data_IF_761801914179
#
_entry.id   IF_761801914179
#
_cell.length_a   1.000
_cell.length_b   1.000
_cell.length_c   1.000
_cell.angle_alpha   90.00
_cell.angle_beta   90.00
_cell.angle_gamma   90.00
#
_symmetry.space_group_name_H-M   'P 1'
#
loop_
_entity.id
_entity.type
_entity.pdbx_description
1 polymer ?
#
# COMPACT_ATOMS: atom_id res chain seq x y z
N UNK A 1 13.11 28.92 -35.81
CA UNK A 1 13.71 29.06 -34.60
C UNK A 1 14.65 28.07 -33.97
N UNK A 2 15.59 27.80 -33.41
CA UNK A 2 16.16 26.52 -32.99
C UNK A 2 15.60 25.91 -32.25
N UNK A 3 15.77 24.68 -32.35
CA UNK A 3 15.65 23.71 -31.25
C UNK A 3 17.11 23.21 -30.68
N UNK A 4 17.05 23.01 -29.15
CA UNK A 4 17.77 22.51 -28.24
C UNK A 4 17.70 21.03 -28.58
N UNK A 5 18.73 20.52 -28.49
CA UNK A 5 19.04 19.41 -28.33
C UNK A 5 19.43 18.82 -26.63
N UNK A 6 18.81 17.94 -26.04
CA UNK A 6 19.84 17.70 -24.63
C UNK A 6 19.75 16.18 -24.55
N UNK A 7 21.55 15.94 -24.22
CA UNK A 7 22.21 14.91 -24.34
C UNK A 7 21.92 13.91 -23.50
N UNK A 8 21.80 11.96 -23.72
CA UNK A 8 21.52 11.45 -23.03
C UNK A 8 23.12 11.18 -21.69
N UNK A 9 22.71 11.22 -20.75
CA UNK A 9 23.84 10.84 -19.37
C UNK A 9 23.91 9.44 -19.67
N UNK A 10 25.30 9.24 -19.85
CA UNK A 10 25.85 7.29 -19.51
C UNK A 10 26.47 7.78 -17.88
N UNK A 11 25.24 7.16 -16.87
CA UNK A 11 25.99 6.66 -15.50
C UNK A 11 27.04 5.56 -15.27
N UNK A 12 28.44 6.24 -15.09
CA UNK A 12 29.35 5.15 -14.84
C UNK A 12 29.36 4.52 -13.33
N UNK A 13 29.27 3.73 -13.00
CA UNK A 13 29.11 2.54 -11.79
C UNK A 13 30.72 2.79 -11.16
N UNK A 14 31.02 3.24 -9.98
CA UNK A 14 32.19 3.32 -9.46
C UNK A 14 32.01 2.37 -8.34
N UNK A 15 32.98 1.96 -7.96
CA UNK A 15 33.39 0.14 -7.62
C UNK A 15 33.97 0.73 -5.91
N UNK A 16 33.77 1.04 -4.56
CA UNK A 16 34.56 1.26 -3.73
C UNK A 16 34.71 0.22 -2.70
N UNK A 17 35.99 -0.05 -2.57
CA UNK A 17 36.51 -1.37 -1.48
C UNK A 17 36.32 -1.36 -0.24
N UNK A 18 35.14 -1.91 0.25
CA UNK A 18 35.33 -2.43 2.03
C UNK A 18 36.03 -2.86 2.75
N UNK A 19 36.08 -1.63 3.61
CA UNK A 19 37.51 -2.08 4.77
C UNK A 19 36.81 -2.34 6.00
N UNK A 20 36.69 -3.91 6.42
CA UNK A 20 36.75 -4.44 7.18
C UNK A 20 37.08 -4.21 9.31
N UNK A 21 36.49 -3.98 9.54
CA UNK A 21 36.64 -3.41 10.93
C UNK A 21 36.46 -4.23 11.96
N UNK A 22 37.65 -5.46 12.53
CA UNK A 22 37.35 -6.35 13.01
C UNK A 22 36.87 -5.65 14.57
N UNK A 23 36.12 -6.51 15.08
CA UNK A 23 35.98 -6.17 16.71
C UNK A 23 36.06 -7.63 17.92
N UNK A 24 37.22 -7.01 18.83
CA UNK A 24 37.27 -8.48 19.60
C UNK A 24 36.45 -8.93 20.05
N UNK A 25 36.39 -10.49 20.09
CA UNK A 25 35.45 -11.27 21.59
C UNK A 25 36.30 -11.36 22.38
N UNK A 26 35.71 -11.54 23.43
CA UNK A 26 36.04 -12.06 24.72
C UNK A 26 35.69 -13.07 25.57
N UNK A 27 36.31 -14.18 25.73
CA UNK A 27 36.15 -15.18 26.36
C UNK A 27 36.27 -15.50 27.87
N UNK A 28 35.53 -15.72 28.49
CA UNK A 28 35.68 -15.88 30.05
C UNK A 28 35.81 -17.86 30.37
N UNK A 29 36.65 -17.78 31.32
CA UNK A 29 37.07 -19.28 31.28
C UNK A 29 36.23 -19.76 33.05
N UNK A 30 36.55 -21.29 32.70
CA UNK A 30 35.33 -21.80 33.93
C UNK A 30 35.90 -23.07 34.72
N UNK A 31 35.70 -22.80 35.92
CA UNK A 31 36.51 -23.35 37.26
C UNK A 31 37.64 -22.64 38.29
N UNK A 32 37.43 -23.05 39.23
CA UNK A 32 36.91 -23.90 40.38
C UNK A 32 36.80 -23.57 41.63
N UNK A 33 36.58 -24.47 42.57
CA UNK A 33 36.24 -23.69 43.94
C UNK A 33 37.26 -24.17 45.27
N UNK A 34 37.03 -23.56 46.55
CA UNK A 34 37.31 -23.81 47.41
C UNK A 34 38.38 -23.68 48.07
N UNK A 35 38.75 -23.83 49.71
CA UNK A 35 39.92 -23.19 50.16
C UNK A 35 40.33 -24.49 51.11
N UNK A 36 41.21 -24.59 52.34
CA UNK A 36 41.44 -23.45 53.32
C UNK A 36 42.84 -23.45 54.20
N UNK A 37 42.59 -22.40 54.92
CA UNK A 37 44.02 -22.30 56.79
C UNK A 37 44.79 -21.80 56.73
N UNK A 38 45.00 -21.43 57.74
CA UNK A 38 46.27 -20.12 58.52
C UNK A 38 46.99 -20.72 59.24
N UNK A 39 48.03 -20.37 60.10
CA UNK A 39 47.60 -19.57 61.22
C UNK A 39 48.56 -18.05 62.43
N UNK A 40 48.09 -18.04 62.96
CA UNK A 40 48.90 -17.54 64.19
C UNK A 40 49.49 -15.77 64.35
N UNK A 41 49.13 -15.46 65.50
CA UNK A 41 49.50 -14.11 66.12
C UNK A 41 50.74 -13.89 67.16
N UNK A 42 50.66 -13.29 68.22
CA UNK A 42 49.67 -12.25 68.97
C UNK A 42 49.81 -10.84 68.80
N UNK A 43 48.97 -9.92 69.57
CA UNK A 43 49.52 -9.82 71.39
C UNK A 43 48.69 -8.81 71.87
N UNK A 44 48.93 -8.51 73.14
CA UNK A 44 48.10 -7.24 73.77
C UNK A 44 48.64 -6.88 75.33
N UNK A 45 48.45 -5.83 75.58
CA UNK A 45 47.47 -5.88 77.49
C UNK A 45 46.67 -4.86 77.49
N UNK A 46 45.71 -5.41 78.42
CA UNK A 46 44.60 -4.61 79.60
C UNK A 46 43.68 -3.77 79.10
N UNK A 47 42.34 -3.67 80.12
CA UNK A 47 42.09 -2.61 80.72
C UNK A 47 41.84 -2.37 82.13
N UNK A 48 41.17 -1.28 83.28
CA UNK A 48 39.71 -1.33 83.18
C UNK A 48 38.99 0.10 83.28
N UNK A 49 38.17 0.67 83.33
CA UNK A 49 37.04 0.73 84.76
C UNK A 49 35.60 1.42 84.24
N UNK A 50 34.81 1.12 85.19
CA UNK A 50 33.40 1.41 85.23
C UNK A 50 32.81 1.85 86.53
N UNK A 51 32.19 2.80 87.01
CA UNK A 51 30.50 2.43 87.18
C UNK A 51 29.81 3.72 85.77
N UNK A 52 29.06 4.09 86.15
CA UNK A 52 27.52 3.55 86.51
C UNK A 52 26.03 3.04 85.83
N UNK A 53 24.95 3.10 86.54
CA UNK A 53 24.16 2.37 85.67
C UNK A 53 22.59 3.02 85.73
N UNK A 54 22.20 3.77 84.74
CA UNK A 54 20.48 3.91 84.47
C UNK A 54 20.14 5.16 84.75
N UNK A 55 19.07 5.15 83.91
CA UNK A 55 18.09 4.46 83.66
C UNK A 55 18.04 4.45 81.87
N UNK A 56 17.54 3.59 81.65
CA UNK A 56 17.34 3.42 80.00
C UNK A 56 16.12 4.58 79.59
N UNK A 57 16.32 5.54 78.28
CA UNK A 57 15.45 5.58 77.96
C UNK A 57 15.23 5.05 76.45
N UNK A 58 14.38 3.66 76.29
CA UNK A 58 13.80 3.08 75.25
C UNK A 58 13.63 4.25 74.07
N UNK A 59 14.33 3.65 73.13
CA UNK A 59 13.29 4.40 71.69
C UNK A 59 13.30 3.20 70.25
N UNK A 60 12.51 1.93 70.52
CA UNK A 60 12.10 1.34 69.93
C UNK A 60 11.65 1.41 68.44
N UNK A 61 10.76 2.48 69.10
CA UNK A 61 10.01 2.93 67.65
C UNK A 61 10.06 3.28 66.58
N UNK A 62 11.75 4.01 66.79
CA UNK A 62 12.29 4.62 65.52
C UNK A 62 13.15 3.66 64.93
N UNK A 63 13.34 2.36 65.25
CA UNK A 63 13.76 0.95 64.18
C UNK A 63 12.28 0.71 63.84
N UNK A 64 11.42 0.16 64.41
CA UNK A 64 10.07 -0.08 63.48
C UNK A 64 9.64 0.82 62.37
N UNK A 65 9.51 1.65 62.65
CA UNK A 65 8.86 3.08 61.88
C UNK A 65 10.44 3.31 60.32
N UNK A 66 11.51 3.56 60.63
CA UNK A 66 12.33 3.14 59.72
C UNK A 66 12.08 2.50 58.57
N UNK A 67 11.77 0.80 59.58
CA UNK A 67 11.60 -0.64 58.19
C UNK A 67 10.11 -0.06 57.66
N UNK A 68 9.29 0.23 58.08
CA UNK A 68 7.98 0.66 57.52
C UNK A 68 7.68 1.43 56.17
N UNK A 69 8.55 2.59 56.74
CA UNK A 69 9.03 3.94 55.39
C UNK A 69 10.00 3.22 54.48
N UNK A 70 10.93 2.19 54.42
CA UNK A 70 11.68 1.80 53.91
C UNK A 70 10.83 0.88 52.97
N UNK A 71 10.07 0.33 53.48
CA UNK A 71 9.44 -0.88 52.75
C UNK A 71 8.07 -0.34 51.59
N UNK A 72 7.62 1.04 52.63
CA UNK A 72 6.74 1.84 51.03
C UNK A 72 7.62 2.84 50.29
N UNK A 73 8.64 2.65 50.64
CA UNK A 73 9.28 3.53 49.65
C UNK A 73 9.79 2.24 48.25
N UNK A 74 10.00 1.03 48.62
CA UNK A 74 10.06 -0.47 47.93
C UNK A 74 8.89 -0.38 47.40
N UNK A 75 7.69 -0.32 47.84
CA UNK A 75 6.44 -0.06 47.10
C UNK A 75 6.36 0.75 45.81
N UNK A 76 6.53 1.85 46.21
CA UNK A 76 6.50 2.87 45.37
C UNK A 76 7.46 2.82 44.08
N UNK A 77 8.56 2.05 44.60
CA UNK A 77 9.89 1.74 43.39
C UNK A 77 8.89 0.48 42.58
N UNK A 78 8.53 -0.41 42.96
CA UNK A 78 7.90 -1.51 42.30
C UNK A 78 6.69 -1.01 41.62
N UNK A 79 5.88 0.02 41.93
CA UNK A 79 4.78 0.73 41.10
C UNK A 79 5.18 0.91 39.22
N UNK A 80 4.57 0.24 38.62
CA UNK A 80 5.21 0.85 37.18
C UNK A 80 4.60 2.00 37.09
N UNK A 81 3.85 2.74 37.12
CA UNK A 81 3.18 3.52 37.22
C UNK A 81 4.39 5.29 37.46
N UNK A 82 5.64 5.22 38.40
CA UNK A 82 6.38 5.80 39.10
C UNK A 82 7.94 6.18 38.06
N UNK A 83 7.39 7.38 38.03
CA UNK A 83 7.85 7.99 36.96
C UNK A 83 9.80 7.86 37.36
N UNK A 84 10.89 8.70 36.38
CA UNK A 84 12.42 8.75 36.67
C UNK A 84 12.84 9.27 38.00
N UNK A 85 12.14 10.86 38.03
CA UNK A 85 12.34 11.37 39.02
C UNK A 85 11.95 10.49 40.19
N UNK A 86 10.48 10.29 40.40
CA UNK A 86 10.40 9.10 42.00
C UNK A 86 11.28 8.30 41.92
N UNK A 87 11.59 7.38 40.82
CA UNK A 87 12.29 6.56 41.26
C UNK A 87 13.85 6.88 41.77
N UNK A 88 14.47 7.67 40.84
CA UNK A 88 15.60 8.16 41.75
C UNK A 88 15.51 8.95 42.85
N UNK A 89 15.07 9.53 43.21
CA UNK A 89 14.71 10.19 44.99
C UNK A 89 14.50 9.03 45.83
N UNK A 90 13.71 7.71 45.16
CA UNK A 90 13.01 6.49 45.87
C UNK A 90 14.53 6.35 46.52
N UNK A 91 15.29 6.09 45.74
CA UNK A 91 16.87 5.22 45.81
C UNK A 91 17.88 5.97 46.91
N UNK A 92 17.39 6.91 46.47
CA UNK A 92 18.36 8.36 47.20
C UNK A 92 17.95 8.25 49.02
N UNK A 93 16.62 8.08 48.95
CA UNK A 93 16.17 7.78 50.48
C UNK A 93 16.41 6.95 50.87
N UNK A 94 16.40 5.33 50.23
CA UNK A 94 16.72 4.58 50.92
C UNK A 94 18.27 4.06 51.08
N UNK A 95 19.06 4.52 50.50
CA UNK A 95 20.60 5.08 51.43
C UNK A 95 20.53 5.95 52.14
N UNK A 96 19.90 6.78 52.42
CA UNK A 96 20.21 7.60 53.38
C UNK A 96 19.57 7.37 55.19
N UNK A 97 19.15 8.08 55.90
CA UNK A 97 18.73 7.99 57.34
C UNK A 97 17.41 8.12 57.44
N UNK A 98 16.59 7.42 58.26
CA UNK A 98 14.91 7.15 58.25
C UNK A 98 14.53 8.08 58.32
N UNK A 99 15.39 9.49 58.68
CA UNK A 99 14.23 11.23 58.37
C UNK A 99 14.42 11.15 57.07
N UNK A 100 15.41 11.09 56.33
CA UNK A 100 15.19 11.09 54.94
C UNK A 100 14.62 10.45 54.04
N UNK A 101 13.93 9.09 54.44
CA UNK A 101 13.22 8.13 54.06
C UNK A 101 12.00 8.76 54.02
N UNK A 102 11.35 9.28 55.62
CA UNK A 102 10.07 9.60 55.55
C UNK A 102 9.96 11.13 55.05
N UNK A 103 10.91 12.16 54.69
CA UNK A 103 11.07 13.81 54.16
C UNK A 103 10.59 13.37 52.64
N UNK A 104 11.20 12.17 52.24
CA UNK A 104 11.21 11.67 50.82
C UNK A 104 9.67 11.37 50.74
N UNK A 105 8.69 10.55 51.40
CA UNK A 105 7.40 10.05 51.39
C UNK A 105 6.27 11.39 51.72
N UNK A 106 6.81 12.18 51.95
CA UNK A 106 6.01 12.89 52.87
C UNK A 106 6.12 14.37 51.99
N UNK A 107 7.24 14.53 51.12
CA UNK A 107 7.44 16.04 50.16
C UNK A 107 7.87 15.70 49.05
N UNK A 108 9.34 14.84 49.15
CA UNK A 108 10.22 14.93 47.76
C UNK A 108 8.82 14.16 47.17
N UNK A 109 8.47 12.89 47.12
CA UNK A 109 7.79 12.24 46.34
C UNK A 109 6.54 12.63 45.50
N UNK A 110 5.47 13.74 45.86
CA UNK A 110 4.82 14.60 45.52
C UNK A 110 5.38 16.04 44.83
N UNK A 111 6.50 16.01 44.94
CA UNK A 111 7.04 16.70 43.84
C UNK A 111 7.95 16.59 42.84
N UNK A 112 8.59 15.30 42.97
CA UNK A 112 9.30 14.36 41.46
C UNK A 112 7.72 14.13 40.62
N UNK A 113 6.66 13.49 41.47
CA UNK A 113 5.63 12.67 40.87
C UNK A 113 4.91 14.24 39.51
N UNK A 114 4.66 15.25 40.43
CA UNK A 114 4.60 16.39 39.53
C UNK A 114 5.36 16.60 38.26
N UNK A 115 7.37 16.48 38.64
CA UNK A 115 7.73 16.68 37.81
C UNK A 115 7.97 15.63 36.24
N UNK A 116 7.40 14.33 36.55
CA UNK A 116 7.74 13.25 36.03
C UNK A 116 6.18 13.33 35.53
N UNK A 117 5.08 13.60 36.23
CA UNK A 117 3.47 13.81 35.45
C UNK A 117 3.94 14.80 34.31
N UNK A 118 4.28 16.24 34.44
CA UNK A 118 4.71 17.02 33.50
C UNK A 118 5.23 16.76 32.42
N UNK A 119 6.22 15.69 32.64
CA UNK A 119 7.13 15.33 31.37
C UNK A 119 6.44 14.59 30.57
N UNK A 120 5.60 13.55 31.19
CA UNK A 120 4.83 12.39 30.29
C UNK A 120 3.51 13.03 29.67
N UNK A 121 3.12 14.31 30.36
CA UNK A 121 2.07 15.01 29.79
C UNK A 121 2.70 15.64 28.62
N UNK A 122 3.52 16.58 28.47
CA UNK A 122 4.83 16.79 27.66
C UNK A 122 5.08 15.82 26.48
N UNK A 123 5.38 14.16 26.76
CA UNK A 123 5.34 13.49 26.00
C UNK A 123 4.29 13.51 24.96
N UNK A 124 3.37 12.85 25.64
CA UNK A 124 1.87 12.87 24.84
C UNK A 124 1.10 14.23 24.37
N UNK A 125 1.56 15.23 24.76
CA UNK A 125 1.31 16.15 23.80
C UNK A 125 2.13 16.05 22.56
N UNK A 126 3.22 16.09 22.31
CA UNK A 126 3.96 15.89 21.11
C UNK A 126 3.84 15.19 20.72
N UNK A 127 3.77 13.93 20.73
CA UNK A 127 3.40 13.04 19.74
C UNK A 127 1.55 12.63 20.05
N UNK A 128 0.68 13.33 20.47
CA UNK A 128 -0.76 13.23 20.45
C UNK A 128 -1.38 13.95 18.50
N UNK A 129 -2.51 13.62 18.54
CA UNK A 129 -3.64 14.48 17.21
C UNK A 129 -3.38 15.78 17.89
N UNK A 130 -5.42 16.32 17.81
CA UNK A 130 -5.35 17.29 18.20
C UNK A 130 -5.70 17.45 19.02
N UNK A 131 -7.00 17.09 19.02
CA UNK A 131 -7.83 16.83 20.53
C UNK A 131 -6.72 16.51 21.67
N UNK A 132 -6.05 15.40 21.77
CA UNK A 132 -4.88 14.74 22.27
C UNK A 132 -3.90 16.02 23.00
N UNK A 133 -3.33 17.20 21.71
CA UNK A 133 -3.05 18.19 22.06
C UNK A 133 -3.64 19.36 22.66
N UNK A 134 -4.79 19.28 22.53
CA UNK A 134 -5.89 20.27 23.01
C UNK A 134 -5.84 20.48 24.64
N UNK A 135 -6.12 19.27 25.00
CA UNK A 135 -6.62 18.57 26.64
C UNK A 135 -5.18 18.63 27.57
N UNK A 136 -4.38 18.16 26.16
CA UNK A 136 -2.98 17.86 27.30
C UNK A 136 -2.40 19.28 27.32
N UNK A 137 -2.71 20.27 26.71
CA UNK A 137 -2.07 21.79 26.68
C UNK A 137 -2.66 22.18 27.26
N UNK A 138 -3.86 21.87 28.08
CA UNK A 138 -4.49 22.28 29.16
C UNK A 138 -4.55 21.83 30.59
N UNK A 139 -3.99 20.69 30.44
CA UNK A 139 -3.51 19.88 31.81
C UNK A 139 -2.36 20.62 32.17
N UNK A 140 -1.57 20.89 31.33
CA UNK A 140 -0.48 21.67 31.43
C UNK A 140 -0.54 23.04 32.04
N UNK A 141 -1.15 23.46 30.98
CA UNK A 141 -1.59 25.21 31.88
C UNK A 141 -2.16 25.44 33.10
N UNK A 142 -3.05 24.21 33.45
CA UNK A 142 -3.47 24.48 34.80
C UNK A 142 -2.48 23.92 36.22
N UNK A 143 -1.62 23.31 36.01
CA UNK A 143 -0.08 23.57 36.60
C UNK A 143 -0.81 22.98 38.00
N UNK A 144 -1.40 21.52 38.16
CA UNK A 144 -1.34 21.18 39.23
C UNK A 144 -1.59 19.50 39.01
N UNK A 145 -1.47 18.72 40.16
CA UNK A 145 -1.49 16.97 40.33
C UNK A 145 -2.55 16.69 39.69
N UNK A 146 -3.60 17.25 40.34
CA UNK A 146 -5.08 16.95 40.11
C UNK A 146 -5.31 16.77 37.95
N UNK A 147 -4.79 18.00 37.29
CA UNK A 147 -4.90 18.33 36.34
C UNK A 147 -4.31 17.33 35.31
N UNK A 148 -2.97 17.03 35.81
CA UNK A 148 -2.17 16.37 34.92
C UNK A 148 -2.48 14.87 35.07
N UNK A 149 -3.05 14.62 36.35
CA UNK A 149 -3.47 12.88 36.68
C UNK A 149 -4.32 12.47 35.72
N UNK A 150 -5.94 13.59 35.87
CA UNK A 150 -6.89 13.42 35.28
C UNK A 150 -7.22 13.25 33.67
N UNK A 151 -5.59 14.26 33.28
CA UNK A 151 -5.30 13.96 31.86
C UNK A 151 -4.68 12.65 31.78
N UNK A 152 -3.72 12.21 32.80
CA UNK A 152 -3.34 11.22 32.15
C UNK A 152 -3.85 9.77 32.53
N UNK A 153 -4.93 9.63 33.24
CA UNK A 153 -5.81 8.54 33.92
C UNK A 153 -7.29 8.30 32.61
N UNK A 154 -7.32 9.53 32.25
CA UNK A 154 -9.02 9.91 32.03
C UNK A 154 -8.87 10.81 30.09
N UNK A 155 -8.57 11.90 30.45
CA UNK A 155 -8.62 13.03 29.35
C UNK A 155 -7.96 12.38 28.34
N UNK A 156 -6.46 12.16 28.53
CA UNK A 156 -5.74 11.24 26.82
C UNK A 156 -6.54 10.52 26.42
N UNK A 157 -7.52 9.51 26.83
CA UNK A 157 -8.21 8.52 26.46
C UNK A 157 -9.09 8.82 25.14
N UNK A 158 -9.94 9.72 26.11
CA UNK A 158 -11.13 9.94 25.63
C UNK A 158 -10.89 11.45 24.40
N UNK A 159 -9.50 12.47 24.60
CA UNK A 159 -8.99 13.28 23.49
C UNK A 159 -8.57 12.30 22.51
N UNK A 160 -8.09 11.30 22.49
CA UNK A 160 -7.77 10.24 21.21
C UNK A 160 -8.43 9.55 20.67
N UNK A 161 -9.50 8.93 21.61
CA UNK A 161 -11.05 9.02 20.72
C UNK A 161 -11.88 9.54 19.90
N UNK A 162 -11.65 11.06 20.56
CA UNK A 162 -12.03 12.01 19.51
C UNK A 162 -11.39 12.39 18.48
N UNK A 163 -10.03 12.29 18.30
CA UNK A 163 -8.57 12.51 17.23
C UNK A 163 -9.16 11.12 16.17
N UNK A 164 -9.44 10.16 16.89
CA UNK A 164 -9.66 8.43 16.16
C UNK A 164 -10.69 8.50 15.42
N UNK A 165 -11.83 8.93 15.72
CA UNK A 165 -13.41 9.11 15.16
C UNK A 165 -13.34 10.26 14.41
N UNK A 166 -12.36 11.79 14.01
CA UNK A 166 -12.40 12.65 12.97
C UNK A 166 -11.30 11.53 12.04
N UNK A 167 -10.47 10.84 12.49
CA UNK A 167 -9.94 9.59 11.19
C UNK A 167 -11.07 8.81 10.40
N UNK A 168 -11.84 8.57 11.27
CA UNK A 168 -13.07 7.57 10.61
C UNK A 168 -13.33 8.48 9.50
N UNK A 169 -13.72 9.89 9.88
CA UNK A 169 -14.49 10.84 8.76
C UNK A 169 -13.74 10.91 7.42
N UNK A 170 -12.08 11.24 7.77
CA UNK A 170 -11.29 11.60 6.72
C UNK A 170 -11.52 10.14 6.14
N UNK A 171 -11.79 8.92 6.46
CA UNK A 171 -11.23 7.73 5.77
C UNK A 171 -12.80 7.51 4.91
N UNK A 172 -13.95 8.50 5.01
CA UNK A 172 -14.92 8.12 3.95
C UNK A 172 -14.58 8.66 2.74
N UNK A 173 -13.86 9.70 2.38
CA UNK A 173 -13.47 10.62 1.05
C UNK A 173 -12.65 9.74 0.16
N UNK A 174 -13.47 9.14 -0.61
CA UNK A 174 -13.09 8.29 -1.99
C UNK A 174 -13.45 6.68 -1.18
N UNK A 175 -13.63 6.35 -0.20
CA UNK A 175 -13.87 5.03 0.19
C UNK A 175 -15.18 4.44 -0.86
N UNK A 176 -15.11 3.01 -0.66
CA UNK A 176 -15.80 2.08 -1.09
C UNK A 176 -16.97 1.99 -0.06
N UNK A 177 -17.88 1.09 -0.32
CA UNK A 177 -19.21 0.84 0.77
C UNK A 177 -18.56 0.37 1.31
N UNK A 178 -18.13 -0.72 1.51
CA UNK A 178 -17.58 -1.40 2.74
C UNK A 178 -16.87 -0.52 4.23
N UNK A 179 -16.08 0.46 3.29
CA UNK A 179 -15.51 1.20 4.38
C UNK A 179 -16.63 2.48 5.22
N UNK A 180 -17.55 2.95 4.03
CA UNK A 180 -18.59 3.81 4.58
C UNK A 180 -19.37 2.73 5.06
N UNK A 181 -19.97 1.73 5.48
CA UNK A 181 -21.52 1.07 6.16
C UNK A 181 -20.26 0.67 7.63
N UNK A 182 -18.86 0.29 7.41
CA UNK A 182 -18.04 0.07 8.52
C UNK A 182 -17.46 1.51 9.69
N UNK A 183 -17.41 2.30 8.86
CA UNK A 183 -17.48 3.60 9.73
C UNK A 183 -18.75 4.16 10.14
N UNK A 184 -19.37 3.95 9.31
CA UNK A 184 -20.85 4.52 10.16
C UNK A 184 -21.42 3.72 11.35
N UNK A 185 -21.17 2.45 11.20
CA UNK A 185 -21.18 1.45 12.17
C UNK A 185 -20.56 2.07 13.14
N UNK A 186 -19.26 2.04 13.35
CA UNK A 186 -18.11 2.33 14.41
C UNK A 186 -18.32 3.62 15.30
N UNK A 187 -19.01 4.74 14.31
CA UNK A 187 -19.14 6.19 14.51
C UNK A 187 -20.40 5.87 15.66
N UNK A 188 -21.60 4.84 15.37
CA UNK A 188 -22.50 4.87 16.30
C UNK A 188 -22.42 3.89 17.21
N UNK A 189 -21.93 2.71 17.52
CA UNK A 189 -21.82 1.78 18.46
C UNK A 189 -20.52 1.39 18.67
N UNK A 190 -19.85 1.74 17.89
CA UNK A 190 -18.11 1.19 18.51
C UNK A 190 -17.37 1.95 19.33
N UNK A 191 -16.50 1.04 20.01
CA UNK A 191 -15.71 1.06 21.18
C UNK A 191 -14.44 2.22 20.48
N UNK A 192 -13.71 2.03 21.81
CA UNK A 192 -12.23 3.18 21.14
C UNK A 192 -11.46 2.26 20.89
N UNK A 193 -11.05 0.60 21.55
CA UNK A 193 -10.55 -0.29 20.63
C UNK A 193 -11.43 -0.73 19.44
N UNK A 194 -12.28 -0.70 19.23
CA UNK A 194 -12.65 -1.62 18.15
C UNK A 194 -12.42 -0.01 17.01
N UNK A 195 -13.07 0.73 17.45
CA UNK A 195 -12.54 2.35 16.31
C UNK A 195 -11.14 1.94 15.96
N UNK A 196 -10.08 2.29 16.74
CA UNK A 196 -8.73 1.69 16.68
C UNK A 196 -8.13 0.28 15.89
N UNK A 197 -8.52 -0.54 16.61
CA UNK A 197 -8.31 -1.77 15.72
C UNK A 197 -8.91 -1.70 14.48
N UNK A 198 -9.89 -1.01 13.83
CA UNK A 198 -10.32 -0.96 12.54
C UNK A 198 -9.11 -0.03 11.66
N UNK A 199 -8.70 1.61 12.46
CA UNK A 199 -8.20 2.49 12.01
C UNK A 199 -6.64 1.73 11.54
N UNK A 200 -6.49 1.10 12.51
CA UNK A 200 -4.99 0.46 12.40
C UNK A 200 -4.84 -0.87 11.41
N UNK A 201 -5.84 -1.60 10.96
CA UNK A 201 -6.06 -2.61 10.69
C UNK A 201 -6.81 -2.85 9.64
N UNK A 202 -8.35 -3.35 10.51
CA UNK A 202 -9.74 -4.22 9.63
C UNK A 202 -9.52 -3.18 8.76
N UNK A 203 -9.20 -1.98 8.52
CA UNK A 203 -9.63 -1.30 6.93
C UNK A 203 -8.89 -1.77 6.17
N UNK A 204 -8.06 -2.58 5.94
CA UNK A 204 -7.55 -3.44 4.79
C UNK A 204 -8.54 -4.18 4.21
N UNK A 205 -8.77 -5.14 4.99
CA UNK A 205 -9.57 -6.59 4.98
C UNK A 205 -11.02 -5.96 3.77
N UNK A 206 -11.48 -5.09 4.78
CA UNK A 206 -12.93 -4.07 4.20
C UNK A 206 -12.61 -3.30 2.85
N UNK A 207 -11.74 -2.50 2.51
CA UNK A 207 -10.99 -2.40 1.15
C UNK A 207 -11.30 -3.71 0.52
N UNK A 208 -10.14 -4.88 0.90
CA UNK A 208 -10.13 -5.08 0.07
C UNK A 208 -11.04 -6.54 -0.75
N UNK A 209 -12.85 -6.64 0.66
CA UNK A 209 -13.83 -6.35 -0.04
C UNK A 209 -14.40 -5.81 -1.11
N UNK A 210 -14.36 -4.34 -1.08
CA UNK A 210 -14.63 -3.48 -1.72
C UNK A 210 -13.66 -3.42 -3.23
N UNK A 211 -12.95 -3.69 -3.22
CA UNK A 211 -11.84 -3.78 -4.26
C UNK A 211 -11.96 -5.37 -5.16
N UNK A 212 -12.38 -6.57 -4.46
CA UNK A 212 -13.32 -7.35 -5.12
C UNK A 212 -14.59 -7.43 -6.05
N UNK A 213 -15.21 -6.32 -4.98
CA UNK A 213 -16.28 -6.64 -5.73
C UNK A 213 -16.38 -5.40 -7.01
N UNK A 214 -15.17 -4.27 -6.85
CA UNK A 214 -15.34 -3.20 -7.89
C UNK A 214 -14.34 -4.25 -9.51
N UNK A 215 -13.83 -5.10 -9.06
CA UNK A 215 -13.12 -5.82 -9.89
C UNK A 215 -14.06 -6.91 -10.81
N UNK A 216 -14.89 -7.79 -9.88
CA UNK A 216 -16.12 -8.21 -10.48
C UNK A 216 -17.22 -7.40 -11.03
N UNK A 217 -17.39 -5.75 -11.27
CA UNK A 217 -17.94 -5.31 -12.07
C UNK A 217 -17.28 -4.85 -13.36
N UNK A 218 -16.22 -4.92 -13.04
CA UNK A 218 -15.23 -4.60 -14.11
C UNK A 218 -15.13 -5.61 -15.56
N UNK A 219 -15.73 -6.92 -15.26
CA UNK A 219 -16.14 -7.96 -16.16
C UNK A 219 -17.33 -7.50 -17.40
N UNK A 220 -18.03 -6.87 -16.74
CA UNK A 220 -19.45 -5.79 -17.86
C UNK A 220 -18.83 -4.65 -18.37
N UNK A 221 -18.69 -4.65 -19.48
CA UNK A 221 -17.34 -3.97 -20.75
C UNK A 221 -16.41 -4.66 -21.12
N UNK A 222 -15.44 -5.15 -20.06
CA UNK A 222 -13.92 -5.43 -20.48
C UNK A 222 -14.18 -6.18 -21.63
N UNK A 223 -13.25 -6.08 -22.39
CA UNK A 223 -12.21 -6.75 -23.38
C UNK A 223 -11.77 -8.26 -22.93
N UNK A 224 -10.94 -8.86 -23.95
CA UNK A 224 -10.57 -10.50 -24.02
C UNK A 224 -9.52 -10.65 -23.13
N UNK A 225 -8.38 -9.06 -23.02
CA UNK A 225 -6.78 -9.48 -21.91
C UNK A 225 -7.75 -9.39 -20.82
N UNK A 226 -8.97 -8.19 -20.49
CA UNK A 226 -8.86 -7.63 -18.97
C UNK A 226 -9.58 -9.00 -18.24
N UNK A 227 -10.46 -9.16 -18.63
CA UNK A 227 -11.71 -10.81 -18.85
C UNK A 227 -10.53 -11.86 -18.39
N UNK A 228 -9.39 -11.99 -19.22
CA UNK A 228 -8.43 -12.91 -18.46
C UNK A 228 -8.02 -12.99 -17.48
N UNK A 229 -7.48 -11.95 -17.65
CA UNK A 229 -6.67 -11.38 -16.09
C UNK A 229 -7.77 -11.04 -14.88
N UNK A 230 -9.11 -10.58 -14.90
CA UNK A 230 -9.84 -10.75 -14.07
C UNK A 230 -10.26 -12.21 -13.32
N UNK A 231 -10.55 -12.92 -14.38
CA UNK A 231 -11.06 -14.30 -13.49
C UNK A 231 -10.01 -15.06 -12.79
N UNK A 232 -8.42 -15.00 -13.60
CA UNK A 232 -7.49 -15.47 -13.65
C UNK A 232 -6.47 -14.93 -11.72
N UNK A 233 -7.46 -13.31 -11.78
CA UNK A 233 -6.87 -13.07 -10.51
C UNK A 233 -7.67 -13.34 -9.60
N UNK A 234 -9.19 -13.60 -9.35
CA UNK A 234 -10.04 -14.38 -8.60
C UNK A 234 -10.10 -15.63 -8.06
N UNK A 235 -9.76 -16.66 -8.94
CA UNK A 235 -9.13 -17.65 -8.78
C UNK A 235 -8.18 -17.83 -8.13
N UNK A 236 -7.52 -16.70 -8.32
CA UNK A 236 -6.06 -17.26 -7.19
C UNK A 236 -5.96 -16.91 -6.39
N UNK A 237 -6.79 -16.41 -5.41
CA UNK A 237 -7.09 -15.96 -4.13
C UNK A 237 -6.22 -14.77 -3.38
N UNK A 238 -6.10 -13.47 -4.27
CA UNK A 238 -5.26 -12.84 -4.17
C UNK A 238 -5.33 -11.78 -2.71
N UNK A 239 -3.62 -11.60 -2.61
CA UNK A 239 -3.26 -10.00 -1.21
C UNK A 239 -4.10 -8.97 -1.56
N UNK A 240 -4.66 -8.15 -0.57
CA UNK A 240 -5.56 -7.47 -0.58
C UNK A 240 -4.45 -6.26 -0.95
N UNK A 241 -3.09 -6.37 -1.12
CA UNK A 241 -2.57 -5.49 -2.38
C UNK A 241 -2.01 -5.56 -3.71
N UNK A 242 -2.36 -6.97 -4.24
CA UNK A 242 -2.67 -7.32 -5.62
C UNK A 242 -3.94 -6.57 -5.89
N UNK A 243 -5.31 -6.74 -5.21
CA UNK A 243 -6.61 -6.42 -5.38
C UNK A 243 -6.54 -4.75 -5.44
N UNK A 244 -5.57 -4.60 -4.53
CA UNK A 244 -6.11 -2.85 -4.90
C UNK A 244 -4.72 -2.37 -6.20
N UNK A 245 -4.21 -2.88 -6.28
CA UNK A 245 -2.95 -2.27 -7.23
C UNK A 245 -3.60 -2.88 -8.86
N UNK A 246 -4.47 -3.83 -8.64
CA UNK A 246 -5.35 -3.94 -9.78
C UNK A 246 -6.46 -3.40 -10.75
N UNK A 247 -7.04 -2.83 -9.59
CA UNK A 247 -7.73 -1.13 -9.24
C UNK A 247 -7.42 -0.13 -9.85
N UNK A 248 -6.36 -0.16 -9.11
CA UNK A 248 -5.83 1.62 -8.95
C UNK A 248 -5.20 1.61 -10.74
N UNK A 249 -4.27 0.32 -11.32
CA UNK A 249 -2.96 0.41 -12.27
C UNK A 249 -3.41 -0.42 -13.04
N UNK A 250 -3.34 -1.97 -13.31
CA UNK A 250 -3.12 -3.08 -13.97
C UNK A 250 -4.71 -2.81 -14.96
N UNK A 251 -5.50 -2.51 -14.46
CA UNK A 251 -6.82 -2.56 -15.18
C UNK A 251 -7.06 -1.90 -16.40
N UNK A 252 -5.94 -0.52 -15.71
CA UNK A 252 -5.95 0.23 -16.94
C UNK A 252 -5.46 -0.29 -18.53
N UNK A 253 -4.17 -0.76 -18.35
CA UNK A 253 -3.20 -1.03 -18.92
C UNK A 253 -3.79 -2.03 -19.65
N UNK A 254 -4.04 -3.07 -19.03
CA UNK A 254 -5.11 -4.24 -20.05
C UNK A 254 -6.34 -3.40 -20.71
N UNK A 255 -7.12 -2.60 -20.40
CA UNK A 255 -7.95 -1.79 -20.94
C UNK A 255 -7.34 -1.28 -22.57
N UNK A 256 -6.34 -0.52 -22.30
CA UNK A 256 -5.44 -0.26 -23.36
C UNK A 256 -4.77 -0.86 -24.20
N UNK A 257 -4.71 -2.30 -24.06
CA UNK A 257 -4.11 -3.57 -24.49
C UNK A 257 -5.21 -3.93 -25.17
N UNK A 258 -6.40 -3.68 -24.74
CA UNK A 258 -7.46 -4.31 -25.57
C UNK A 258 -8.17 -3.67 -26.65
N UNK A 259 -7.95 -2.32 -26.39
CA UNK A 259 -8.22 -1.32 -26.98
C UNK A 259 -7.92 -1.10 -28.48
N UNK A 260 -6.73 -1.50 -28.22
CA UNK A 260 -5.36 -1.37 -28.83
C UNK A 260 -5.68 -2.31 -30.39
N UNK A 261 -5.52 -3.73 -29.69
CA UNK A 261 -6.26 -4.95 -30.27
C UNK A 261 -7.38 -4.56 -31.38
N UNK A 262 -8.36 -4.12 -30.41
CA UNK A 262 -9.70 -3.63 -31.00
C UNK A 262 -9.86 -2.79 -32.35
N UNK A 263 -8.52 -1.75 -31.76
CA UNK A 263 -8.89 -1.01 -33.19
C UNK A 263 -7.69 -1.68 -34.46
N UNK A 264 -6.73 -2.10 -33.86
CA UNK A 264 -6.36 -3.30 -34.97
C UNK A 264 -7.26 -4.01 -36.01
N UNK A 265 -7.95 -4.60 -35.45
CA UNK A 265 -8.62 -5.10 -36.26
C UNK A 265 -9.98 -4.52 -37.05
N UNK A 266 -10.23 -4.00 -36.82
CA UNK A 266 -10.85 -2.52 -37.75
C UNK A 266 -10.25 -2.04 -38.90
N UNK A 267 -8.78 -2.10 -39.03
CA UNK A 267 -8.85 -1.65 -39.92
C UNK A 267 -8.20 -2.68 -41.55
N UNK A 268 -8.58 -4.08 -41.19
CA UNK A 268 -8.84 -5.08 -41.98
C UNK A 268 -9.42 -4.86 -43.04
N UNK A 269 -11.29 -4.98 -42.83
CA UNK A 269 -12.51 -4.08 -43.09
C UNK A 269 -12.92 -2.48 -43.31
N UNK A 270 -11.89 -1.67 -42.96
CA UNK A 270 -11.84 -0.09 -42.78
C UNK A 270 -12.20 0.51 -43.88
N UNK A 271 -13.46 1.79 -44.41
CA UNK A 271 -12.50 2.69 -45.51
C UNK A 271 -11.47 3.51 -45.28
N UNK A 272 -11.11 4.33 -45.83
CA UNK A 272 -10.35 4.84 -46.08
C UNK A 272 -10.26 6.30 -44.82
N UNK A 273 -11.60 6.67 -44.56
CA UNK A 273 -11.45 7.62 -43.31
C UNK A 273 -11.26 6.49 -42.06
N UNK A 274 -12.04 5.74 -41.83
CA UNK A 274 -11.82 4.87 -40.63
C UNK A 274 -10.43 4.38 -40.10
N UNK A 275 -9.66 3.68 -41.61
CA UNK A 275 -8.08 3.28 -41.57
C UNK A 275 -7.12 4.58 -41.35
N UNK A 276 -7.94 5.63 -41.64
CA UNK A 276 -6.90 6.90 -41.41
C UNK A 276 -7.08 7.60 -39.63
N UNK A 277 -8.56 7.44 -38.61
CA UNK A 277 -8.41 7.89 -37.90
C UNK A 277 -7.98 6.86 -36.62
N UNK A 278 -8.39 5.23 -37.16
CA UNK A 278 -7.82 3.84 -36.40
C UNK A 278 -6.37 4.14 -36.16
N UNK A 279 -5.68 4.61 -37.78
CA UNK A 279 -4.07 4.35 -37.84
C UNK A 279 -3.47 5.97 -36.42
N UNK A 280 -4.45 7.17 -36.33
CA UNK A 280 -4.20 8.01 -35.42
C UNK A 280 -4.43 7.54 -34.02
N UNK A 281 -5.49 7.22 -33.70
CA UNK A 281 -5.68 6.63 -32.30
C UNK A 281 -4.84 5.66 -31.83
N UNK A 282 -4.23 4.87 -32.63
CA UNK A 282 -3.23 3.98 -32.44
C UNK A 282 -1.94 4.42 -32.01
N UNK A 283 -1.24 5.53 -32.51
CA UNK A 283 -0.13 6.83 -32.15
C UNK A 283 -0.89 7.30 -31.37
N UNK A 284 -1.70 7.40 -31.04
CA UNK A 284 -1.97 8.80 -29.63
C UNK A 284 -2.20 8.05 -28.37
N UNK A 285 -2.51 8.24 -27.21
CA UNK A 285 -2.67 7.79 -25.83
C UNK A 285 -3.43 7.24 -25.43
N UNK A 286 -3.67 6.49 -24.43
CA UNK A 286 -4.99 5.59 -24.36
C UNK A 286 -6.01 6.31 -24.05
N UNK A 287 -6.13 8.09 -23.94
CA UNK A 287 -7.86 8.11 -23.96
C UNK A 287 -7.69 8.98 -26.02
N UNK A 288 -7.25 9.05 -26.58
CA UNK A 288 -7.16 8.90 -28.15
C UNK A 288 -7.50 7.82 -28.34
N UNK A 289 -7.27 6.22 -27.88
CA UNK A 289 -7.57 5.48 -28.36
C UNK A 289 -9.35 4.88 -27.57
N UNK A 290 -9.81 5.16 -26.52
CA UNK A 290 -10.52 5.56 -25.51
C UNK A 290 -11.88 6.33 -26.30
N UNK A 291 -11.45 7.76 -27.00
CA UNK A 291 -12.21 8.49 -27.58
C UNK A 291 -12.63 8.17 -29.07
N UNK A 292 -11.66 7.21 -29.99
CA UNK A 292 -11.36 7.59 -30.93
C UNK A 292 -12.61 5.90 -30.94
N UNK A 293 -12.76 5.14 -30.08
CA UNK A 293 -13.76 3.94 -29.77
C UNK A 293 -14.85 4.29 -29.35
N UNK A 294 -15.09 5.31 -28.62
CA UNK A 294 -16.75 5.86 -27.87
C UNK A 294 -16.98 6.75 -29.11
N UNK A 295 -16.18 7.10 -30.19
CA UNK A 295 -16.84 8.33 -30.99
C UNK A 295 -16.19 8.06 -32.29
N UNK A 296 -14.90 8.48 -32.43
CA UNK A 296 -14.18 8.93 -33.56
C UNK A 296 -14.48 7.57 -34.84
N UNK A 297 -14.81 6.07 -34.66
CA UNK A 297 -15.32 5.17 -35.14
C UNK A 297 -16.88 5.29 -36.29
N UNK A 298 -17.70 5.86 -35.11
CA UNK A 298 -18.82 6.30 -35.89
C UNK A 298 -18.61 7.48 -36.39
N UNK A 299 -18.18 8.37 -36.52
CA UNK A 299 -17.95 9.36 -37.03
C UNK A 299 -17.03 9.29 -39.06
N UNK A 300 -16.41 8.58 -38.53
CA UNK A 300 -15.14 7.54 -39.78
C UNK A 300 -15.80 7.15 -40.90
N UNK A 301 -17.04 6.12 -40.26
CA UNK A 301 -17.81 5.23 -40.74
C UNK A 301 -18.73 5.88 -41.23
N UNK A 302 -19.16 6.52 -40.68
CA UNK A 302 -20.51 8.02 -41.74
C UNK A 302 -19.71 8.49 -42.81
N UNK A 303 -18.62 9.05 -42.77
CA UNK A 303 -17.73 9.73 -43.64
C UNK A 303 -17.60 8.78 -45.16
N UNK A 304 -17.03 7.62 -44.56
CA UNK A 304 -16.71 6.19 -45.63
C UNK A 304 -18.17 6.03 -46.30
N UNK A 305 -19.56 5.84 -45.13
CA UNK A 305 -20.53 5.67 -46.39
C UNK A 305 -20.80 6.44 -46.79
N UNK A 306 -20.71 8.16 -46.68
CA UNK A 306 -20.96 9.30 -47.72
C UNK A 306 -20.62 9.02 -48.84
N UNK A 307 -19.36 8.75 -48.98
CA UNK A 307 -18.24 8.66 -49.97
C UNK A 307 -18.35 7.21 -51.20
N UNK A 308 -18.78 6.33 -50.36
CA UNK A 308 -19.83 4.96 -50.83
C UNK A 308 -20.69 5.70 -51.48
N UNK A 309 -21.86 6.21 -51.33
CA UNK A 309 -23.02 6.36 -51.52
C UNK A 309 -22.77 7.52 -52.83
N UNK A 310 -22.21 8.65 -52.35
CA UNK A 310 -21.96 9.58 -53.50
C UNK A 310 -21.19 8.75 -54.58
N UNK A 311 -20.31 7.83 -54.86
CA UNK A 311 -19.56 6.74 -55.58
C UNK A 311 -20.81 6.20 -56.10
N UNK A 312 -21.94 5.55 -55.40
CA UNK A 312 -22.79 4.38 -56.54
C UNK A 312 -23.48 6.00 -57.38
N UNK A 313 -23.92 7.10 -56.89
CA UNK A 313 -24.72 8.15 -57.41
C UNK A 313 -24.31 8.42 -58.89
N UNK A 314 -22.50 8.85 -59.27
CA UNK A 314 -22.46 8.79 -60.48
C UNK A 314 -21.86 7.93 -61.41
N UNK A 315 -21.99 6.78 -60.36
CA UNK A 315 -21.93 5.62 -61.46
C UNK A 315 -23.23 5.26 -62.16
N UNK A 316 -24.20 5.51 -61.77
CA UNK A 316 -25.54 5.42 -62.16
C UNK A 316 -25.96 6.39 -63.36
N UNK A 317 -25.49 7.81 -62.89
CA UNK A 317 -25.56 8.67 -64.35
C UNK A 317 -24.82 8.61 -65.39
N UNK A 318 -23.87 7.75 -65.50
CA UNK A 318 -23.23 7.17 -66.96
C UNK A 318 -23.74 6.34 -67.87
N UNK A 319 -25.44 5.86 -67.44
CA UNK A 319 -25.93 4.54 -68.15
C UNK A 319 -27.26 5.29 -68.67
N UNK A 320 -27.30 6.83 -69.04
CA UNK A 320 -28.13 7.52 -69.81
C UNK A 320 -27.74 8.31 -70.80
N UNK A 321 -27.90 8.05 -72.10
CA UNK A 321 -27.38 8.73 -73.00
C UNK A 321 -26.18 8.35 -73.84
N UNK A 322 -25.60 8.29 -75.22
CA UNK A 322 -26.39 8.47 -76.46
C UNK A 322 -26.06 7.80 -76.75
N UNK A 323 -27.71 6.88 -77.79
CA UNK A 323 -27.64 6.38 -78.92
C UNK A 323 -27.88 6.81 -80.36
N UNK A 324 -27.17 7.74 -80.56
CA UNK A 324 -27.40 7.99 -82.07
C UNK A 324 -26.05 7.56 -82.91
N UNK A 325 -26.40 6.77 -84.01
CA UNK A 325 -25.66 6.04 -84.80
C UNK A 325 -25.03 6.60 -86.36
N UNK A 326 -23.98 6.93 -86.61
CA UNK A 326 -23.43 6.62 -87.89
C UNK A 326 -22.12 6.09 -87.96
N UNK A 327 -21.83 4.66 -88.62
CA UNK A 327 -20.36 3.80 -88.83
C UNK A 327 -19.62 3.40 -89.66
N UNK A 328 -18.45 3.20 -89.61
CA UNK A 328 -17.93 2.42 -89.90
C UNK A 328 -16.36 1.12 -89.15
N UNK A 329 -16.23 0.26 -90.23
CA UNK A 329 -14.82 -0.93 -89.61
C UNK A 329 -14.02 -0.12 -89.13
N UNK A 330 -13.15 -1.28 -88.19
CA UNK A 330 -13.49 -2.87 -88.43
C UNK A 330 -12.33 -3.50 -87.67
N UNK A 331 -12.70 -4.51 -86.81
CA UNK A 331 -12.05 -5.55 -86.30
C UNK A 331 -11.05 -4.94 -84.99
N UNK A 332 -10.66 -5.92 -84.49
CA UNK A 332 -10.87 -7.07 -83.50
C UNK A 332 -10.90 -7.75 -82.37
N UNK A 333 -11.13 -8.66 -82.01
CA UNK A 333 -11.66 -9.27 -80.42
C UNK A 333 -10.44 -9.32 -79.84
N UNK A 334 -10.10 -9.53 -78.31
CA UNK A 334 -11.85 -10.74 -77.52
C UNK A 334 -12.37 -10.28 -76.59
N UNK A 335 -13.39 -10.48 -76.19
CA UNK A 335 -13.97 -10.89 -75.00
C UNK A 335 -13.11 -10.95 -74.02
N UNK A 336 -13.81 -10.59 -72.30
CA UNK A 336 -14.19 -11.09 -71.28
C UNK A 336 -15.41 -10.70 -70.42
N UNK A 337 -16.27 -11.41 -70.38
CA UNK A 337 -17.27 -10.73 -70.01
C UNK A 337 -17.81 -10.99 -68.70
N UNK A 338 -18.26 -10.27 -67.78
CA UNK A 338 -18.52 -10.22 -66.35
C UNK A 338 -20.13 -10.52 -66.76
N UNK A 339 -21.23 -11.33 -65.81
CA UNK A 339 -22.50 -11.51 -65.84
C UNK A 339 -23.35 -11.97 -64.50
N UNK A 340 -23.33 -11.20 -63.68
CA UNK A 340 -24.05 -11.33 -62.66
C UNK A 340 -25.47 -12.02 -62.98
N UNK A 341 -25.77 -12.92 -62.61
CA UNK A 341 -27.31 -13.65 -62.49
C UNK A 341 -27.66 -14.49 -60.68
N UNK A 342 -28.71 -13.77 -60.48
CA UNK A 342 -29.32 -13.43 -59.26
C UNK A 342 -30.71 -14.88 -59.41
N UNK A 343 -30.50 -15.72 -58.76
CA UNK A 343 -31.24 -16.90 -59.05
C UNK A 343 -32.12 -18.10 -58.16
N UNK A 344 -32.37 -17.40 -56.67
CA UNK A 344 -33.31 -17.90 -56.01
C UNK A 344 -33.19 -19.25 -54.90
N UNK A 345 -34.19 -19.53 -54.72
CA UNK A 345 -33.89 -20.90 -53.25
C UNK A 345 -33.49 -22.30 -53.28
N UNK A 346 -32.70 -23.15 -52.19
CA UNK A 346 -33.47 -24.43 -51.87
C UNK A 346 -32.54 -25.53 -53.35
N UNK A 347 -31.45 -26.33 -52.20
CA UNK A 347 -31.81 -28.05 -52.06
C UNK A 347 -30.88 -28.32 -51.43
N UNK A 348 -30.76 -28.97 -50.30
CA UNK A 348 -30.09 -29.72 -49.52
C UNK A 348 -28.34 -30.12 -49.75
N UNK A 349 -27.78 -30.79 -48.90
CA UNK A 349 -26.20 -30.60 -49.08
C UNK A 349 -25.72 -32.52 -49.10
N UNK A 350 -24.89 -32.34 -49.81
CA UNK A 350 -24.65 -33.46 -49.99
C UNK A 350 -22.59 -33.36 -49.74
N UNK A 351 -21.56 -34.13 -49.20
CA UNK A 351 -20.60 -33.92 -49.14
C UNK A 351 -19.24 -34.60 -50.48
N UNK A 352 -18.34 -34.31 -50.78
CA UNK A 352 -17.48 -34.56 -51.80
C UNK A 352 -16.28 -33.84 -51.77
N UNK A 353 -15.21 -34.65 -51.49
CA UNK A 353 -13.74 -33.89 -51.01
C UNK A 353 -13.03 -34.27 -52.56
N UNK A 354 -12.21 -32.69 -53.18
CA UNK A 354 -11.21 -33.01 -54.60
C UNK A 354 -9.71 -32.26 -53.79
N UNK A 355 -9.37 -32.16 -54.15
CA UNK A 355 -7.70 -30.71 -54.19
C UNK A 355 -7.58 -31.47 -55.25
N UNK A 356 -6.73 -30.03 -55.69
CA UNK A 356 -5.67 -29.55 -56.54
C UNK A 356 -4.67 -28.53 -56.24
N UNK A 357 -3.90 -28.73 -56.79
CA UNK A 357 -2.77 -28.13 -57.35
C UNK A 357 -2.72 -26.30 -56.27
N UNK A 358 -1.56 -25.84 -55.08
CA UNK A 358 -0.40 -26.37 -54.73
C UNK A 358 0.79 -26.00 -55.80
N UNK A 359 1.15 -25.14 -56.40
CA UNK A 359 2.85 -24.89 -57.15
C UNK A 359 2.94 -23.56 -56.32
N UNK A 360 4.56 -23.54 -56.36
CA UNK A 360 5.76 -22.56 -56.22
C UNK A 360 6.11 -22.42 -55.11
N UNK A 361 7.12 -22.71 -54.74
CA UNK A 361 7.46 -21.44 -53.21
C UNK A 361 8.25 -20.05 -53.35
N UNK A 362 7.86 -18.79 -52.64
CA UNK A 362 8.29 -17.63 -52.68
C UNK A 362 8.58 -16.98 -51.19
N UNK A 363 9.33 -17.82 -50.68
CA UNK A 363 10.29 -16.71 -49.30
C UNK A 363 9.26 -16.10 -48.58
N UNK A 364 9.66 -16.50 -47.37
CA UNK A 364 9.68 -15.41 -46.04
C UNK A 364 8.07 -14.77 -45.86
N UNK A 365 7.27 -15.28 -45.02
CA UNK A 365 6.43 -14.76 -44.21
C UNK A 365 6.04 -15.41 -42.95
N UNK A 366 6.37 -15.79 -42.22
CA UNK A 366 5.80 -16.88 -41.15
C UNK A 366 4.88 -16.24 -40.10
N UNK A 367 3.61 -15.99 -40.80
CA UNK A 367 2.45 -15.75 -39.15
C UNK A 367 2.67 -17.03 -38.44
N UNK A 368 3.32 -16.17 -37.09
CA UNK A 368 3.18 -17.36 -36.00
C UNK A 368 1.35 -17.11 -35.41
N UNK A 369 0.84 -17.35 -35.92
CA UNK A 369 -0.71 -17.98 -34.99
C UNK A 369 -0.62 -18.54 -33.65
N UNK A 370 -1.05 -17.53 -32.66
CA UNK A 370 -1.18 -18.54 -31.07
C UNK A 370 0.10 -18.83 -30.90
N UNK A 371 0.41 -18.09 -29.82
CA UNK A 371 1.30 -18.05 -28.52
C UNK A 371 1.62 -17.43 -27.43
N UNK A 372 0.73 -17.15 -26.80
CA UNK A 372 0.85 -16.19 -25.56
C UNK A 372 -0.61 -16.16 -24.44
N UNK A 373 -1.46 -17.11 -24.86
CA UNK A 373 -2.19 -17.04 -23.63
C UNK A 373 -1.84 -17.90 -22.61
N UNK A 374 -0.61 -18.13 -22.17
CA UNK A 374 -0.24 -18.64 -21.03
C UNK A 374 0.84 -18.07 -20.17
N UNK A 375 1.14 -16.91 -20.74
CA UNK A 375 1.55 -16.51 -20.22
C UNK A 375 1.45 -15.53 -18.81
N UNK A 376 0.36 -14.98 -18.83
CA UNK A 376 -0.26 -12.92 -18.56
C UNK A 376 -0.46 -13.64 -16.63
N UNK A 377 -0.22 -14.76 -16.76
CA UNK A 377 -1.11 -15.45 -14.77
C UNK A 377 0.67 -15.45 -14.25
N UNK A 378 2.08 -15.07 -14.96
CA UNK A 378 3.44 -15.45 -14.27
C UNK A 378 3.58 -13.86 -14.30
N UNK A 379 3.14 -13.16 -15.25
CA UNK A 379 3.91 -12.47 -15.08
C UNK A 379 3.69 -11.04 -14.05
N UNK A 380 2.50 -10.98 -13.60
CA UNK A 380 2.44 -10.25 -12.12
C UNK A 380 2.98 -10.74 -11.13
N UNK A 381 3.49 -12.08 -11.23
CA UNK A 381 4.36 -12.59 -9.89
C UNK A 381 5.91 -12.43 -10.12
N UNK A 382 6.24 -12.48 -11.27
CA UNK A 382 7.46 -12.40 -11.85
C UNK A 382 8.11 -10.90 -11.23
N UNK A 383 7.39 -9.66 -11.70
CA UNK A 383 7.61 -8.36 -11.21
C UNK A 383 8.01 -7.66 -9.58
N UNK A 384 7.17 -8.74 -8.93
CA UNK A 384 7.35 -8.42 -7.61
C UNK A 384 8.42 -9.18 -6.72
N UNK A 385 8.84 -10.67 -7.23
CA UNK A 385 9.90 -11.58 -7.22
C UNK A 385 11.09 -10.84 -7.66
N UNK A 386 11.31 -10.04 -8.47
CA UNK A 386 12.65 -9.09 -8.88
C UNK A 386 12.93 -7.97 -7.95
N UNK A 387 11.94 -7.38 -6.69
CA UNK A 387 12.00 -6.43 -6.20
C UNK A 387 12.45 -6.48 -5.06
N UNK A 388 11.59 -7.75 -4.37
CA UNK A 388 12.12 -8.68 -2.85
C UNK A 388 13.96 -8.78 -3.01
N UNK A 389 14.12 -9.57 -3.76
CA UNK A 389 15.54 -9.69 -3.79
C UNK A 389 16.93 -8.56 -3.66
N UNK A 390 16.00 -7.53 -4.12
CA UNK A 390 17.14 -5.96 -3.68
C UNK A 390 17.12 -5.73 -2.10
N UNK A 391 16.25 -5.82 -1.51
CA UNK A 391 15.70 -5.46 0.16
C UNK A 391 15.99 -6.65 1.17
N UNK A 392 17.07 -7.71 0.51
CA UNK A 392 17.84 -8.71 1.34
C UNK A 392 19.31 -8.59 1.29
N UNK A 393 19.03 -7.98 0.53
CA UNK A 393 20.95 -7.59 0.04
C UNK A 393 21.81 -6.40 0.83
N UNK A 394 21.07 -5.97 1.59
CA UNK A 394 21.75 -4.90 2.64
C UNK A 394 20.99 -5.06 4.35
N UNK A 395 21.44 -5.84 4.89
CA UNK A 395 20.98 -6.10 6.19
C UNK A 395 22.43 -7.58 6.88
#
# INVERSE_FOLDING_TARGET
MKLPRIASVVAAAAIAPAVLLSSPAFAADTGSPSAPSAPSAPTAPSAPTAPDKGPAEEKPAEGTQAAQDRAKIQAILADPASGPGVRAAAEKALKGTAAQMRHFLEVVWQQEQYTDDQVRVSQIHNAGGVAVKREAQKALKAGTHAALKEFLTVGQHKARYEDDQVELFRMLNGAGKGIHDAVVKLLRDGTPEQVRQFIETGQHDVRAGDDRVEIARMLNGAGPGLKAAINALLDGNPSNAVLREFVKTTQHTLRDEDNSVLIWSMLNNAGPELKKAAIAAIKGTPEDRAAFLKTGQHEARAKDKAAEDAARKTGKDGSAGTGTGTGSGTGTGTTQAVSHTTGNTNVAPAGGSTSLANTGAGSENVWLAGGSAAALAAGAGLVLANRRRRTSSEG
#
